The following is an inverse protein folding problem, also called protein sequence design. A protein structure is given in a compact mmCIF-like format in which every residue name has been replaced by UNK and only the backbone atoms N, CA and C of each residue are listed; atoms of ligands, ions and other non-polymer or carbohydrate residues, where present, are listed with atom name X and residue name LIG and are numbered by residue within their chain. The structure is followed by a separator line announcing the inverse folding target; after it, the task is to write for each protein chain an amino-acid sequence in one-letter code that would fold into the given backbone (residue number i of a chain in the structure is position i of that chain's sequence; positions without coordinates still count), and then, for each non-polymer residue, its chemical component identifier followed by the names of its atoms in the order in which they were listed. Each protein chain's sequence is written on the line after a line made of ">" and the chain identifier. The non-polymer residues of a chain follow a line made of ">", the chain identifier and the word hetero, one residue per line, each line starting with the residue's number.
data_IF_096460308220
#
_entry.id   IF_096460308220
#
_cell.length_a   1.000
_cell.length_b   1.000
_cell.length_c   1.000
_cell.angle_alpha   90.00
_cell.angle_beta   90.00
_cell.angle_gamma   90.00
#
_symmetry.space_group_name_H-M   'P 1'
#
loop_
_entity.id
_entity.type
_entity.pdbx_description
1 polymer ?
#
# COMPACT_ATOMS: atom_id res chain seq x y z
N UNK A 1 15.73 22.57 -43.24
CA UNK A 1 16.40 20.97 -43.37
C UNK A 1 17.52 20.72 -42.55
N UNK A 2 18.54 20.95 -42.54
CA UNK A 2 19.43 20.92 -41.17
C UNK A 2 19.27 21.18 -40.16
N UNK A 3 18.09 21.90 -39.58
CA UNK A 3 17.82 22.39 -38.35
C UNK A 3 16.40 21.99 -37.87
N UNK A 4 16.06 21.33 -38.76
CA UNK A 4 15.19 19.98 -38.26
C UNK A 4 15.14 18.69 -38.06
N UNK A 5 16.47 18.54 -38.88
CA UNK A 5 16.95 16.77 -39.16
C UNK A 5 17.77 16.62 -37.27
N UNK A 6 18.25 17.58 -36.50
CA UNK A 6 18.73 17.47 -35.47
C UNK A 6 17.90 17.79 -34.31
N UNK A 7 16.28 18.23 -34.07
CA UNK A 7 15.53 18.07 -33.75
C UNK A 7 15.12 16.80 -33.36
N UNK A 8 14.93 16.15 -34.53
CA UNK A 8 14.12 15.08 -34.71
C UNK A 8 15.24 13.62 -34.73
N UNK A 9 16.85 13.72 -33.97
CA UNK A 9 17.41 12.91 -33.33
C UNK A 9 17.38 13.15 -31.94
N UNK A 10 16.63 14.06 -31.42
CA UNK A 10 17.12 14.31 -29.70
C UNK A 10 15.39 13.46 -29.03
N UNK A 11 14.88 12.79 -29.93
CA UNK A 11 13.64 12.98 -29.65
C UNK A 11 12.88 11.44 -29.03
N UNK A 12 13.74 10.22 -29.33
CA UNK A 12 13.63 8.98 -28.46
C UNK A 12 13.69 9.46 -27.14
N UNK A 13 12.42 8.69 -26.35
CA UNK A 13 12.35 9.53 -24.71
C UNK A 13 13.42 7.96 -23.89
N UNK A 14 14.46 8.51 -23.43
CA UNK A 14 15.47 8.19 -22.60
C UNK A 14 14.98 6.86 -21.73
N UNK A 15 13.11 6.68 -21.67
CA UNK A 15 12.83 6.11 -20.98
C UNK A 15 11.35 5.89 -21.49
N UNK A 16 10.85 4.49 -21.78
CA UNK A 16 9.87 4.43 -22.38
C UNK A 16 8.65 4.21 -21.69
N UNK A 17 8.74 3.37 -20.21
CA UNK A 17 7.99 3.48 -19.07
C UNK A 17 8.27 3.98 -18.01
N UNK A 18 7.15 4.79 -17.31
CA UNK A 18 7.41 5.39 -15.75
C UNK A 18 6.45 4.40 -14.77
N UNK A 19 7.16 4.08 -13.81
CA UNK A 19 6.16 3.19 -12.51
C UNK A 19 6.38 4.51 -11.59
N UNK A 20 4.99 4.68 -10.89
CA UNK A 20 4.39 5.53 -9.74
C UNK A 20 4.11 4.39 -9.32
N UNK A 21 4.75 4.70 -7.60
CA UNK A 21 3.94 4.39 -6.57
C UNK A 21 2.78 4.95 -6.43
N UNK A 22 1.47 4.29 -5.81
CA UNK A 22 0.75 4.54 -5.18
C UNK A 22 0.35 5.55 -4.03
N UNK A 23 0.61 4.71 -2.97
CA UNK A 23 0.53 5.61 -1.55
C UNK A 23 1.19 6.30 -1.11
N UNK A 24 1.30 7.19 -0.74
CA UNK A 24 2.01 8.50 -0.27
C UNK A 24 3.68 9.12 -1.38
N UNK A 25 2.31 8.69 -2.51
CA UNK A 25 3.10 8.85 -3.75
C UNK A 25 2.10 9.88 -4.73
N UNK A 26 1.26 9.65 -5.36
CA UNK A 26 0.17 10.17 -6.33
C UNK A 26 -0.94 11.09 -5.31
N UNK A 27 -0.94 10.84 -3.99
CA UNK A 27 -1.25 11.64 -2.88
C UNK A 27 -0.58 11.88 -1.72
N UNK A 28 -0.62 13.15 -1.32
CA UNK A 28 0.29 13.14 0.11
C UNK A 28 0.12 12.23 1.53
N UNK A 29 0.82 12.18 2.24
CA UNK A 29 0.59 11.70 3.04
C UNK A 29 -0.37 12.46 4.27
N UNK A 30 -0.60 13.29 3.55
CA UNK A 30 -1.89 14.48 4.87
C UNK A 30 -3.20 14.42 4.17
N UNK A 31 -3.05 13.18 3.14
CA UNK A 31 -4.66 12.99 2.78
C UNK A 31 -5.22 11.78 4.50
N UNK A 32 -4.43 11.32 5.23
CA UNK A 32 -4.74 10.85 6.20
C UNK A 32 -5.48 8.78 5.80
N UNK A 33 -5.07 8.45 4.63
CA UNK A 33 -5.26 7.11 3.85
C UNK A 33 -4.35 6.36 4.97
N UNK A 34 -2.97 6.50 4.53
CA UNK A 34 -2.41 5.41 5.53
C UNK A 34 -2.23 5.48 7.19
N UNK A 35 -3.13 6.61 8.08
CA UNK A 35 -3.43 6.54 9.25
C UNK A 35 -4.69 5.73 9.43
N UNK A 36 -5.83 5.46 8.51
CA UNK A 36 -6.96 5.34 8.83
C UNK A 36 -7.10 3.83 8.10
N UNK A 37 -6.52 3.37 7.38
CA UNK A 37 -6.72 2.19 6.92
C UNK A 37 -5.50 1.19 8.02
N UNK A 38 -4.52 1.89 8.46
CA UNK A 38 -3.73 1.04 9.62
C UNK A 38 -4.79 1.31 10.71
N UNK A 39 -5.42 2.07 11.07
CA UNK A 39 -6.26 1.70 12.56
C UNK A 39 -7.33 0.79 12.12
N UNK A 40 -7.78 0.88 10.96
CA UNK A 40 -8.70 -0.32 10.52
C UNK A 40 -7.86 -1.98 10.33
N UNK A 41 -7.43 -2.03 10.04
CA UNK A 41 -6.26 -3.39 9.97
C UNK A 41 -5.84 -3.55 11.26
N UNK A 42 -5.87 -2.78 12.42
CA UNK A 42 -5.59 -2.71 13.92
C UNK A 42 -6.81 -3.88 14.47
N UNK A 43 -7.93 -2.99 14.31
CA UNK A 43 -9.59 -3.15 14.70
C UNK A 43 -9.85 -4.83 13.97
N UNK A 44 -9.37 -5.10 12.58
CA UNK A 44 -9.66 -6.28 12.03
C UNK A 44 -8.86 -7.45 12.79
N UNK A 45 -7.78 -6.96 13.10
CA UNK A 45 -6.64 -8.20 14.00
C UNK A 45 -7.77 -8.65 15.35
N UNK A 46 -7.99 -7.34 16.15
CA UNK A 46 -8.75 -7.25 17.23
C UNK A 46 -9.82 -8.02 17.25
N UNK A 47 -11.05 -7.65 16.59
CA UNK A 47 -12.40 -8.12 16.65
C UNK A 47 -12.16 -9.35 15.73
N UNK A 48 -11.80 -9.69 14.30
CA UNK A 48 -11.57 -10.67 13.31
C UNK A 48 -10.83 -11.56 13.86
N UNK A 49 -9.84 -11.35 14.11
CA UNK A 49 -8.46 -12.46 14.57
C UNK A 49 -8.48 -12.78 16.04
N UNK A 50 -9.03 -11.82 17.03
CA UNK A 50 -8.63 -12.21 18.35
C UNK A 50 -7.63 -11.67 18.78
N UNK A 51 -6.68 -11.09 18.47
CA UNK A 51 -5.42 -10.70 19.00
C UNK A 51 -5.57 -9.47 20.26
N UNK A 52 -5.20 -9.85 21.08
CA UNK A 52 -5.49 -9.14 22.47
C UNK A 52 -4.76 -8.02 23.19
N UNK A 53 -3.16 -8.23 22.76
CA UNK A 53 -2.22 -7.66 23.16
C UNK A 53 -1.36 -7.10 21.81
N UNK A 54 -0.53 -6.25 21.94
CA UNK A 54 0.65 -5.41 21.20
C UNK A 54 0.07 -5.44 19.76
N UNK A 55 -1.19 -5.13 19.53
CA UNK A 55 -1.41 -5.02 17.87
C UNK A 55 -0.74 -3.93 17.05
N UNK A 56 -0.42 -3.27 17.58
CA UNK A 56 0.37 -1.56 16.44
C UNK A 56 2.10 -2.03 16.67
N UNK A 57 2.02 -2.63 17.43
CA UNK A 57 3.98 -3.43 17.61
C UNK A 57 3.93 -4.41 16.24
N UNK A 58 2.74 -5.55 16.70
CA UNK A 58 2.83 -6.81 15.85
C UNK A 58 2.72 -6.30 14.04
N UNK A 59 1.65 -5.04 13.91
CA UNK A 59 1.50 -4.14 12.63
C UNK A 59 2.63 -3.93 12.28
N UNK A 60 3.37 -3.16 12.69
CA UNK A 60 5.34 -2.46 12.40
C UNK A 60 5.73 -3.77 12.00
N UNK A 61 6.30 -4.71 12.93
CA UNK A 61 7.04 -5.56 12.98
C UNK A 61 6.68 -6.82 11.62
N UNK A 62 5.04 -7.22 11.43
CA UNK A 62 5.06 -7.55 10.24
C UNK A 62 4.91 -6.49 8.97
N UNK A 63 4.84 -5.57 8.91
CA UNK A 63 4.94 -4.52 7.89
C UNK A 63 6.41 -4.35 7.53
N UNK A 64 7.21 -4.26 8.39
CA UNK A 64 9.00 -4.43 8.35
C UNK A 64 9.33 -5.96 7.66
N UNK A 65 9.16 -6.78 7.74
CA UNK A 65 9.18 -8.30 7.67
C UNK A 65 8.69 -8.74 6.45
N UNK A 66 7.44 -8.21 6.21
CA UNK A 66 6.70 -8.97 4.90
C UNK A 66 6.08 -8.33 4.13
N UNK A 67 6.19 -6.80 3.51
CA UNK A 67 5.90 -5.70 3.50
C UNK A 67 4.66 -4.99 3.50
N UNK A 68 4.01 -5.96 3.86
CA UNK A 68 2.58 -6.03 4.57
C UNK A 68 2.54 -6.12 5.51
N UNK A 69 1.18 -5.70 6.61
CA UNK A 69 0.75 -6.36 7.85
C UNK A 69 -0.09 -7.53 7.23
N UNK A 70 -0.99 -7.71 6.27
CA UNK A 70 -1.86 -8.68 5.83
C UNK A 70 -0.67 -9.75 5.19
N UNK A 71 0.41 -9.54 4.26
CA UNK A 71 0.98 -10.47 3.88
C UNK A 71 1.79 -11.12 5.18
N UNK A 72 2.44 -10.71 6.23
CA UNK A 72 2.90 -11.25 7.72
C UNK A 72 1.75 -12.07 8.60
N UNK A 73 0.93 -11.44 8.51
CA UNK A 73 -0.72 -12.30 8.89
C UNK A 73 -0.90 -13.42 8.60
N UNK A 74 -0.78 -13.81 7.28
CA UNK A 74 -0.84 -15.18 6.58
C UNK A 74 0.31 -15.66 6.32
N UNK A 75 1.84 -15.65 6.34
CA UNK A 75 2.47 -15.85 6.99
C UNK A 75 3.05 -16.48 8.54
N UNK A 76 2.25 -15.84 9.26
CA UNK A 76 2.29 -16.46 10.77
C UNK A 76 1.22 -17.61 10.52
N UNK A 77 0.23 -17.67 10.24
CA UNK A 77 -0.53 -18.87 9.97
C UNK A 77 -2.50 -18.21 9.99
N UNK A 78 -1.94 -16.94 9.88
CA UNK A 78 -3.81 -16.68 10.54
C UNK A 78 -4.56 -17.06 8.65
N UNK A 79 -5.62 -17.23 8.72
CA UNK A 79 -6.72 -17.47 7.81
C UNK A 79 -7.80 -16.52 7.88
N UNK A 80 -8.15 -15.75 6.90
CA UNK A 80 -8.84 -15.43 6.08
C UNK A 80 -8.55 -14.70 5.38
N UNK A 81 -10.05 -14.80 4.31
CA UNK A 81 -10.08 -14.48 2.74
C UNK A 81 -9.63 -12.85 2.46
N UNK A 82 -8.82 -12.95 1.59
CA UNK A 82 -8.25 -11.55 1.18
C UNK A 82 -8.82 -10.16 0.46
N UNK A 83 -10.24 -10.62 -0.06
CA UNK A 83 -11.34 -10.01 -0.02
C UNK A 83 -12.31 -9.38 0.93
N UNK A 84 -11.66 -10.08 2.08
CA UNK A 84 -12.63 -9.81 3.29
C UNK A 84 -12.01 -8.65 3.95
N UNK A 85 -10.73 -8.98 3.95
CA UNK A 85 -9.80 -8.40 4.80
C UNK A 85 -9.91 -6.66 3.98
N UNK A 86 -9.41 -7.01 3.04
CA UNK A 86 -9.31 -5.67 1.64
C UNK A 86 -10.32 -4.86 2.19
N UNK A 87 -12.05 -5.33 1.98
CA UNK A 87 -13.18 -4.90 2.41
C UNK A 87 -13.61 -3.90 3.63
N UNK A 88 -12.77 -4.87 4.34
CA UNK A 88 -12.77 -4.34 6.23
C UNK A 88 -12.19 -3.23 5.80
N UNK A 89 -10.57 -3.46 5.51
CA UNK A 89 -9.71 -1.90 5.68
C UNK A 89 -10.14 -0.94 4.92
N UNK A 90 -10.88 -1.28 3.68
CA UNK A 90 -10.76 -0.26 2.97
C UNK A 90 -12.38 0.38 3.08
N UNK A 91 -13.36 -0.13 3.97
CA UNK A 91 -14.44 0.45 4.12
C UNK A 91 -14.91 1.67 4.06
N UNK A 92 -13.86 2.13 5.08
CA UNK A 92 -14.42 3.54 5.30
C UNK A 92 -13.58 4.49 4.58
N UNK A 93 -12.60 4.35 3.72
CA UNK A 93 -12.00 5.55 2.59
C UNK A 93 -13.23 5.75 1.33
N UNK A 94 -14.21 6.80 2.30
CA UNK A 94 -14.68 6.91 0.93
C UNK A 94 -13.93 8.13 -0.32
N UNK A 95 -14.04 7.73 -1.71
CA UNK A 95 -13.93 9.00 -2.43
C UNK A 95 -14.64 9.27 -3.75
#
# INVERSE_FOLDING_TARGET
>A
MEYEDQINQAMDPKYECLLFDLDDTLYPLTSGISSEVTKNIQEYMIKKLGIKDNVPELCVSLYKHYGTTMAGLKAIGYNFEYDEFHRYCFSSLYF
#
